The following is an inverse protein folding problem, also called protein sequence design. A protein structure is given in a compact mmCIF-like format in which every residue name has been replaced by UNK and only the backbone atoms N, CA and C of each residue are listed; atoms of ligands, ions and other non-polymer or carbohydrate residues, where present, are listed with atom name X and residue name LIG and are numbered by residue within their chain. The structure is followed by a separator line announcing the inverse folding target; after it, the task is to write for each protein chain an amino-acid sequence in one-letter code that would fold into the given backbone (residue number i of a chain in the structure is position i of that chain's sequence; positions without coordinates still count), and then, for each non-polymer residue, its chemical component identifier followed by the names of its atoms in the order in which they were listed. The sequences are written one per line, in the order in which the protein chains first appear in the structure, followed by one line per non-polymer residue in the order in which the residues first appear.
data_IF_537092478696
#
_entry.id   IF_537092478696
#
_cell.length_a   1.000
_cell.length_b   1.000
_cell.length_c   1.000
_cell.angle_alpha   90.00
_cell.angle_beta   90.00
_cell.angle_gamma   90.00
#
_symmetry.space_group_name_H-M   'P 1'
#
loop_
_entity.id
_entity.type
_entity.pdbx_description
1 polymer ?
#
# COMPACT_ATOMS: atom_id res chain seq x y z
N UNK A 1 18.48 -1.66 -34.05
CA UNK A 1 17.64 -1.49 -34.73
C UNK A 1 16.26 -1.52 -34.48
N UNK A 2 16.46 -0.52 -33.43
CA UNK A 2 14.57 -0.02 -32.66
C UNK A 2 13.90 0.83 -34.00
N UNK A 3 13.50 0.76 -34.46
CA UNK A 3 12.20 1.42 -35.74
C UNK A 3 11.14 1.54 -34.82
N UNK A 4 11.92 3.01 -34.33
CA UNK A 4 10.67 3.72 -33.78
C UNK A 4 9.64 3.58 -32.66
N UNK A 5 9.81 3.35 -31.29
CA UNK A 5 8.86 3.36 -30.48
C UNK A 5 8.03 4.18 -30.40
N UNK A 6 6.59 3.85 -30.52
CA UNK A 6 5.71 4.82 -30.97
C UNK A 6 5.29 5.72 -29.49
N UNK A 7 5.90 5.14 -28.18
CA UNK A 7 5.97 5.74 -26.77
C UNK A 7 6.93 7.02 -27.08
N UNK A 8 8.13 6.63 -27.06
CA UNK A 8 8.96 7.68 -27.52
C UNK A 8 8.89 8.91 -28.56
N UNK A 9 8.56 8.76 -29.61
CA UNK A 9 7.70 9.34 -30.21
C UNK A 9 6.51 10.42 -29.89
N UNK A 10 5.45 9.76 -29.60
CA UNK A 10 4.30 10.38 -28.94
C UNK A 10 4.72 11.38 -27.54
N UNK A 11 5.72 10.93 -26.79
CA UNK A 11 6.74 11.72 -26.07
C UNK A 11 7.15 12.60 -26.33
N UNK A 12 7.88 12.68 -27.49
CA UNK A 12 8.08 13.84 -28.38
C UNK A 12 7.46 14.94 -28.70
N UNK A 13 6.40 14.60 -29.35
CA UNK A 13 5.31 15.35 -29.56
C UNK A 13 5.03 16.00 -29.01
N UNK A 14 4.31 15.34 -27.38
CA UNK A 14 4.05 15.84 -26.21
C UNK A 14 5.07 16.72 -25.34
N UNK A 15 6.01 17.08 -25.88
CA UNK A 15 7.00 17.61 -25.21
C UNK A 15 7.48 18.92 -26.08
N UNK A 16 6.92 18.97 -27.23
CA UNK A 16 7.06 19.79 -28.17
C UNK A 16 5.43 20.90 -28.69
N UNK A 17 4.87 20.22 -27.40
CA UNK A 17 3.31 20.58 -28.09
C UNK A 17 3.12 22.30 -26.53
N UNK A 18 1.72 22.92 -27.35
CA UNK A 18 1.81 24.18 -26.52
C UNK A 18 0.33 23.75 -25.60
N UNK A 19 -0.61 22.70 -26.09
CA UNK A 19 -1.18 22.09 -25.70
C UNK A 19 -1.66 20.34 -24.98
N UNK A 20 -1.33 20.05 -24.18
CA UNK A 20 -1.47 18.61 -24.21
C UNK A 20 -2.75 18.60 -23.48
N UNK A 21 -3.24 17.02 -23.82
CA UNK A 21 -4.55 16.72 -23.10
C UNK A 21 -4.03 15.37 -23.14
N UNK A 22 -4.24 14.80 -21.46
CA UNK A 22 -3.86 13.28 -21.02
C UNK A 22 -5.04 12.88 -19.79
N UNK A 23 -4.94 11.86 -19.79
CA UNK A 23 -6.13 10.86 -19.08
C UNK A 23 -5.83 11.31 -17.34
N UNK A 24 -6.89 11.37 -16.72
CA UNK A 24 -6.27 11.57 -15.72
C UNK A 24 -5.42 10.48 -14.97
N UNK A 25 -6.27 9.50 -15.00
CA UNK A 25 -5.40 7.90 -14.73
C UNK A 25 -3.57 8.23 -15.16
N UNK A 26 -3.43 8.52 -16.53
CA UNK A 26 -2.22 8.86 -16.82
C UNK A 26 -1.12 10.09 -15.70
N UNK A 27 -2.34 10.86 -15.96
CA UNK A 27 -1.67 12.01 -15.17
C UNK A 27 -1.17 11.74 -13.28
N UNK A 28 -2.30 11.02 -12.57
CA UNK A 28 -2.01 10.32 -11.58
C UNK A 28 -0.51 9.54 -11.71
N UNK A 29 -0.68 8.40 -12.66
CA UNK A 29 0.58 7.79 -12.68
C UNK A 29 2.16 8.01 -12.99
N UNK A 30 1.68 9.40 -13.58
CA UNK A 30 2.92 10.26 -13.76
C UNK A 30 3.77 11.17 -12.75
N UNK A 31 3.00 11.23 -11.80
CA UNK A 31 2.68 12.24 -10.41
C UNK A 31 3.59 10.87 -9.66
N UNK A 32 3.18 9.96 -9.29
CA UNK A 32 3.50 8.82 -8.54
C UNK A 32 4.95 8.45 -9.07
N UNK A 33 5.06 8.18 -10.57
CA UNK A 33 6.68 8.10 -11.10
C UNK A 33 7.57 9.13 -10.38
N UNK A 34 7.14 10.52 -10.75
CA UNK A 34 7.85 11.54 -10.41
C UNK A 34 8.52 11.57 -9.55
N UNK A 35 7.66 11.33 -8.04
CA UNK A 35 8.19 11.31 -6.61
C UNK A 35 9.16 10.35 -6.22
N UNK A 36 9.14 9.33 -7.30
CA UNK A 36 10.44 8.28 -7.76
C UNK A 36 11.51 8.40 -8.31
N UNK A 37 11.43 9.34 -9.15
CA UNK A 37 12.53 10.07 -9.79
C UNK A 37 13.01 9.28 -11.10
N UNK A 38 11.62 8.97 -11.14
CA UNK A 38 12.13 7.83 -12.77
C UNK A 38 11.05 8.25 -13.69
N UNK A 39 11.77 9.51 -14.54
CA UNK A 39 11.31 9.25 -15.94
C UNK A 39 9.75 10.24 -16.36
N UNK A 40 9.78 11.71 -16.70
CA UNK A 40 8.91 11.87 -16.67
C UNK A 40 7.87 11.76 -18.00
N UNK A 41 6.75 11.72 -18.14
CA UNK A 41 5.78 11.47 -19.99
C UNK A 41 5.34 12.69 -19.94
N UNK A 42 4.72 13.37 -18.91
CA UNK A 42 4.05 14.52 -19.09
C UNK A 42 5.06 15.90 -18.92
N UNK A 43 4.86 16.03 -20.01
CA UNK A 43 5.75 17.98 -19.56
C UNK A 43 5.33 18.72 -18.08
N UNK A 44 6.07 19.12 -17.92
CA UNK A 44 5.47 20.19 -16.79
C UNK A 44 4.74 21.52 -17.34
N UNK A 45 3.43 21.81 -17.09
CA UNK A 45 2.70 22.65 -17.37
C UNK A 45 2.43 23.93 -16.03
N UNK A 46 2.57 25.17 -17.06
CA UNK A 46 1.79 26.71 -15.98
C UNK A 46 0.85 26.47 -15.25
N UNK A 47 -0.47 25.88 -16.11
CA UNK A 47 -1.92 25.83 -15.97
C UNK A 47 -2.18 24.43 -16.37
N UNK A 48 -3.14 23.89 -15.16
CA UNK A 48 -3.60 22.78 -15.30
C UNK A 48 -5.23 23.24 -15.29
N UNK A 49 -5.42 22.60 -16.23
CA UNK A 49 -7.62 22.37 -16.76
C UNK A 49 -7.87 20.68 -16.54
N UNK A 50 -8.57 20.58 -15.41
CA UNK A 50 -9.57 19.22 -15.11
C UNK A 50 -10.72 19.72 -15.37
N UNK A 51 -10.66 18.62 -16.60
CA UNK A 51 -12.90 17.98 -16.88
C UNK A 51 -13.15 17.21 -16.07
N UNK A 52 -14.27 17.16 -15.45
CA UNK A 52 -14.96 16.71 -14.43
C UNK A 52 -13.85 16.41 -13.25
N UNK A 53 -13.58 17.33 -12.67
CA UNK A 53 -12.57 17.26 -11.34
C UNK A 53 -13.01 16.78 -9.68
N UNK A 54 -14.63 16.15 -10.24
CA UNK A 54 -15.09 15.98 -8.81
C UNK A 54 -14.94 14.27 -9.24
N UNK A 55 -14.45 13.90 -10.07
CA UNK A 55 -14.19 12.56 -10.17
C UNK A 55 -12.68 12.28 -9.43
N UNK A 56 -11.97 13.29 -9.97
CA UNK A 56 -10.43 13.45 -9.22
C UNK A 56 -9.95 13.04 -8.13
N UNK A 57 -10.19 12.80 -7.32
CA UNK A 57 -10.39 12.52 -5.90
C UNK A 57 -10.38 10.49 -5.64
N UNK A 58 -11.49 10.26 -6.00
CA UNK A 58 -11.76 8.89 -6.48
C UNK A 58 -10.65 8.21 -7.30
N UNK A 59 -10.16 8.69 -8.16
CA UNK A 59 -9.06 8.31 -8.99
C UNK A 59 -7.58 8.09 -8.44
N UNK A 60 -7.71 9.44 -7.63
CA UNK A 60 -6.24 9.36 -7.03
C UNK A 60 -6.19 8.72 -5.66
N UNK A 61 -7.35 8.49 -4.92
CA UNK A 61 -7.74 7.79 -3.95
C UNK A 61 -6.78 6.16 -4.46
N UNK A 62 -7.05 5.89 -5.61
CA UNK A 62 -6.51 4.72 -6.06
C UNK A 62 -5.14 4.54 -6.34
N UNK A 63 -4.05 5.68 -7.27
CA UNK A 63 -3.05 5.92 -6.88
C UNK A 63 -1.84 5.97 -5.70
N UNK A 64 -2.43 6.96 -5.12
CA UNK A 64 -1.96 7.45 -4.13
C UNK A 64 -2.16 6.73 -2.20
N UNK A 65 -3.41 6.35 -2.50
CA UNK A 65 -4.20 5.88 -1.58
C UNK A 65 -3.36 4.10 -1.17
N UNK A 66 -3.53 3.39 -0.14
CA UNK A 66 -3.14 2.51 0.11
C UNK A 66 -3.96 1.52 0.67
N UNK A 67 -3.57 0.16 -0.26
CA UNK A 67 -4.73 -0.67 0.28
C UNK A 67 -4.57 -1.69 0.83
N UNK A 68 -4.92 -2.11 1.52
CA UNK A 68 -5.01 -3.46 2.85
C UNK A 68 -5.64 -4.40 2.34
N UNK A 69 -5.50 -5.92 2.30
CA UNK A 69 -6.22 -6.64 2.16
C UNK A 69 -6.14 -7.77 3.25
N UNK A 70 -7.01 -8.81 3.43
CA UNK A 70 -7.11 -9.48 4.74
C UNK A 70 -6.05 -10.54 3.87
N UNK A 71 -5.74 -11.25 2.69
CA UNK A 71 -4.96 -11.76 2.11
C UNK A 71 -3.38 -11.39 2.49
N UNK A 72 -3.02 -9.87 2.55
CA UNK A 72 -1.71 -9.66 2.94
C UNK A 72 -1.42 -10.05 4.16
N UNK A 73 -1.90 -9.51 5.02
CA UNK A 73 -2.20 -9.84 6.56
C UNK A 73 -1.98 -11.38 6.84
N UNK A 74 -2.80 -12.20 6.44
CA UNK A 74 -2.18 -13.90 6.70
C UNK A 74 -0.99 -13.87 6.00
N UNK A 75 -0.89 -13.64 4.64
CA UNK A 75 0.60 -14.02 4.00
C UNK A 75 1.61 -13.57 5.11
N UNK A 76 1.58 -11.99 5.71
CA UNK A 76 2.53 -11.38 6.66
C UNK A 76 2.10 -12.46 7.89
N UNK A 77 1.62 -12.93 8.76
CA UNK A 77 1.34 -13.97 9.85
C UNK A 77 2.07 -15.44 9.59
N UNK A 78 2.04 -15.74 7.69
CA UNK A 78 2.83 -16.57 7.50
C UNK A 78 4.25 -16.38 7.54
N UNK A 79 4.60 -15.81 6.98
CA UNK A 79 5.94 -15.26 6.89
C UNK A 79 6.64 -15.36 7.90
N UNK A 80 5.91 -14.68 9.19
CA UNK A 80 6.54 -14.67 10.81
C UNK A 80 6.23 -15.94 11.17
N UNK A 81 5.93 -16.57 10.49
CA UNK A 81 5.59 -18.14 11.28
C UNK A 81 7.05 -18.67 10.94
N UNK A 82 7.27 -18.38 9.49
CA UNK A 82 8.35 -19.22 8.68
C UNK A 82 9.85 -18.81 9.05
N UNK A 83 9.65 -17.58 9.09
CA UNK A 83 11.21 -16.39 9.83
C UNK A 83 11.61 -17.42 11.32
N UNK A 84 10.56 -17.51 12.10
CA UNK A 84 10.30 -17.77 13.67
C UNK A 84 11.43 -19.57 13.12
N UNK A 85 10.43 -20.30 12.62
CA UNK A 85 11.28 -21.66 12.76
C UNK A 85 12.29 -22.07 11.62
N UNK A 86 12.55 -20.75 10.72
CA UNK A 86 14.50 -20.97 10.16
C UNK A 86 15.49 -20.18 11.23
N UNK A 87 14.78 -19.08 11.97
CA UNK A 87 16.13 -18.30 12.20
C UNK A 87 15.84 -18.18 14.03
N UNK A 88 15.15 -18.96 14.67
CA UNK A 88 15.51 -18.77 16.23
C UNK A 88 14.35 -19.79 16.83
N UNK A 89 14.99 -20.47 17.28
CA UNK A 89 14.93 -21.56 18.43
C UNK A 89 14.21 -21.64 19.49
N UNK A 90 14.25 -20.05 20.52
CA UNK A 90 14.20 -19.74 21.77
C UNK A 90 13.79 -18.53 21.87
N UNK A 91 12.04 -18.53 21.38
CA UNK A 91 11.30 -17.84 21.79
C UNK A 91 9.53 -18.11 21.36
N UNK A 92 8.97 -18.89 22.42
CA UNK A 92 7.52 -19.42 22.06
C UNK A 92 6.91 -17.93 22.67
N UNK A 93 7.33 -17.03 22.82
CA UNK A 93 6.43 -15.42 22.86
C UNK A 93 5.88 -15.01 21.49
N UNK A 94 7.01 -15.40 20.23
CA UNK A 94 7.14 -15.02 18.83
C UNK A 94 5.97 -15.99 18.25
N UNK A 95 5.98 -17.35 18.33
CA UNK A 95 5.13 -18.11 17.45
C UNK A 95 3.48 -17.51 18.78
N UNK A 96 3.11 -17.22 19.69
CA UNK A 96 2.19 -17.00 20.27
C UNK A 96 1.40 -15.20 19.59
N UNK A 97 2.46 -14.66 19.18
CA UNK A 97 2.23 -13.39 18.76
C UNK A 97 1.88 -13.41 16.87
N UNK A 98 2.44 -14.43 16.16
CA UNK A 98 2.18 -14.85 15.31
C UNK A 98 0.78 -15.34 14.65
N UNK A 99 0.52 -16.39 15.88
CA UNK A 99 -1.05 -16.94 16.04
C UNK A 99 -1.95 -15.85 16.39
N UNK A 100 -1.52 -15.45 17.24
CA UNK A 100 -2.62 -13.87 17.98
C UNK A 100 -2.85 -13.20 16.54
N UNK A 101 -1.81 -12.82 16.25
CA UNK A 101 -1.88 -12.00 14.69
C UNK A 101 -2.42 -12.93 13.65
N UNK A 102 -2.36 -13.91 13.16
CA UNK A 102 -3.18 -14.68 12.46
C UNK A 102 -4.44 -14.29 12.61
N UNK A 103 -4.73 -15.06 13.85
CA UNK A 103 -6.26 -15.17 14.78
C UNK A 103 -7.08 -13.97 14.72
N UNK A 104 -6.50 -12.93 15.01
CA UNK A 104 -6.74 -11.26 14.77
C UNK A 104 -7.34 -10.85 13.46
N UNK A 105 -6.74 -10.97 12.41
CA UNK A 105 -6.81 -11.26 10.90
C UNK A 105 -7.97 -11.93 10.02
N UNK A 106 -8.40 -13.39 10.71
CA UNK A 106 -9.16 -13.88 10.22
C UNK A 106 -10.35 -13.50 11.14
N UNK A 107 -10.50 -13.19 12.68
CA UNK A 107 -12.01 -12.66 13.04
C UNK A 107 -12.11 -11.50 12.34
N UNK A 108 -10.56 -9.91 12.05
CA UNK A 108 -11.44 -8.82 11.25
C UNK A 108 -12.26 -9.23 9.82
N UNK A 109 -11.18 -10.43 9.07
CA UNK A 109 -11.79 -10.61 7.91
C UNK A 109 -13.27 -11.09 8.09
N UNK A 110 -13.83 -12.01 9.12
CA UNK A 110 -15.20 -12.50 9.53
C UNK A 110 -15.90 -10.87 10.01
N UNK A 111 -15.58 -10.09 10.19
CA UNK A 111 -16.26 -8.70 10.37
C UNK A 111 -16.29 -7.91 8.92
N UNK A 112 -15.97 -8.12 8.08
CA UNK A 112 -15.57 -7.27 6.75
C UNK A 112 -17.10 -8.32 6.22
N UNK A 113 -17.06 -9.01 6.45
CA UNK A 113 -18.49 -10.18 5.40
C UNK A 113 -17.77 -10.76 3.92
N UNK A 114 -18.36 -11.49 3.47
CA UNK A 114 -18.56 -12.34 2.63
C UNK A 114 -18.84 -11.28 1.20
N UNK A 115 -18.66 -10.92 0.15
CA UNK A 115 -17.35 -11.24 -0.56
C UNK A 115 -16.22 -10.42 -0.04
N UNK A 116 -16.08 -9.18 0.93
CA UNK A 116 -15.07 -8.68 1.60
C UNK A 116 -15.51 -6.69 1.17
N UNK A 117 -15.84 -6.48 2.30
CA UNK A 117 -15.80 -5.02 2.04
C UNK A 117 -14.63 -4.13 0.85
N UNK A 118 -15.26 -3.48 -0.23
CA UNK A 118 -14.17 -2.77 -0.53
C UNK A 118 -15.09 -1.11 -0.85
N UNK A 119 -13.93 -0.82 -0.15
CA UNK A 119 -14.27 0.66 0.10
C UNK A 119 -13.65 1.68 1.23
N UNK A 120 -13.86 2.07 1.56
CA UNK A 120 -13.02 3.41 2.31
C UNK A 120 -12.75 3.28 3.55
N UNK A 121 -11.83 2.91 4.21
CA UNK A 121 -11.33 2.59 5.38
C UNK A 121 -11.94 3.19 6.43
N UNK A 122 -11.95 4.17 6.35
CA UNK A 122 -12.23 5.56 7.51
C UNK A 122 -13.92 4.80 7.71
N UNK A 123 -14.33 4.55 6.72
CA UNK A 123 -15.80 4.60 7.26
C UNK A 123 -16.34 3.22 7.21
N UNK A 124 -15.30 2.35 7.43
CA UNK A 124 -15.11 0.86 7.89
C UNK A 124 -14.45 1.08 9.46
N UNK A 125 -13.99 2.07 9.44
CA UNK A 125 -13.02 2.32 10.72
C UNK A 125 -14.48 3.04 11.58
N UNK A 126 -15.62 3.15 11.37
CA UNK A 126 -16.14 4.30 12.13
C UNK A 126 -17.29 3.44 12.87
N UNK A 127 -17.10 2.33 12.62
CA UNK A 127 -17.70 1.09 13.90
C UNK A 127 -17.22 0.48 14.78
N UNK A 128 -17.29 0.62 15.60
CA UNK A 128 -16.92 0.35 16.87
C UNK A 128 -16.14 -0.88 17.15
N UNK A 129 -16.51 -1.93 16.03
CA UNK A 129 -16.57 -3.11 16.71
C UNK A 129 -14.86 -3.64 15.14
N UNK A 130 -15.30 -2.95 14.35
CA UNK A 130 -14.28 -3.19 13.67
C UNK A 130 -13.35 -2.13 13.84
N UNK A 131 -13.14 -1.03 14.33
CA UNK A 131 -12.10 -0.50 14.97
C UNK A 131 -11.40 -1.04 16.12
N UNK A 132 -12.21 -1.74 16.96
CA UNK A 132 -11.59 -2.51 18.15
C UNK A 132 -10.31 -3.64 17.81
N UNK A 133 -11.04 -4.59 16.71
CA UNK A 133 -10.19 -5.52 15.66
C UNK A 133 -9.22 -4.83 15.05
N UNK A 134 -9.69 -3.81 14.83
CA UNK A 134 -8.05 -2.91 13.63
C UNK A 134 -6.91 -2.53 14.76
N UNK A 135 -7.36 -2.19 15.83
CA UNK A 135 -6.51 -1.76 16.88
C UNK A 135 -6.03 -2.92 17.99
N UNK A 136 -6.42 -4.09 17.78
CA UNK A 136 -5.66 -5.02 18.47
C UNK A 136 -4.69 -5.75 17.13
N UNK A 137 -4.80 -5.54 16.04
CA UNK A 137 -3.78 -6.03 14.98
C UNK A 137 -2.59 -4.92 14.86
N UNK A 138 -3.02 -3.76 14.86
CA UNK A 138 -2.13 -2.47 14.75
C UNK A 138 -1.15 -2.64 16.18
N UNK A 139 -1.88 -3.03 17.32
CA UNK A 139 -1.02 -3.18 18.45
C UNK A 139 0.12 -4.64 18.47
N UNK A 140 -0.90 -5.57 17.83
CA UNK A 140 0.55 -6.75 17.66
C UNK A 140 1.43 -6.64 16.64
N UNK A 141 1.14 -5.75 15.54
CA UNK A 141 2.02 -5.27 14.69
C UNK A 141 3.04 -4.47 14.90
N UNK A 142 2.75 -3.72 16.11
CA UNK A 142 4.02 -2.68 16.47
C UNK A 142 4.73 -3.73 17.59
N UNK A 143 4.22 -4.20 18.44
CA UNK A 143 4.96 -5.44 19.05
C UNK A 143 6.16 -6.00 18.35
N UNK A 144 5.62 -6.84 17.00
CA UNK A 144 6.48 -7.31 15.76
C UNK A 144 7.57 -6.44 15.37
N UNK A 145 7.36 -5.34 15.14
CA UNK A 145 8.35 -4.28 14.30
C UNK A 145 9.34 -3.92 15.82
N UNK A 146 9.18 -3.76 16.68
CA UNK A 146 9.62 -3.06 17.91
C UNK A 146 10.79 -4.24 18.57
N UNK A 147 10.39 -6.07 18.32
CA UNK A 147 11.11 -6.83 18.85
C UNK A 147 11.67 -7.22 17.25
N UNK A 148 11.64 -6.80 16.36
CA UNK A 148 12.55 -7.21 14.94
C UNK A 148 13.69 -5.73 15.02
N UNK A 149 13.46 -4.67 15.48
CA UNK A 149 14.28 -3.31 16.20
C UNK A 149 15.36 -3.72 17.10
N UNK A 150 14.83 -4.28 17.92
CA UNK A 150 15.73 -4.22 18.88
C UNK A 150 16.71 -5.42 18.83
N UNK A 151 16.22 -6.64 17.80
CA UNK A 151 17.29 -7.83 18.16
C UNK A 151 17.66 -8.43 17.01
N UNK A 152 17.24 -7.91 15.83
CA UNK A 152 17.82 -7.89 14.32
C UNK A 152 17.68 -6.43 13.59
N UNK A 153 19.40 -6.30 13.32
CA UNK A 153 19.34 -5.08 12.32
C UNK A 153 19.31 -5.64 11.38
N UNK A 154 17.72 -5.84 10.69
CA UNK A 154 17.84 -6.71 9.18
C UNK A 154 17.86 -5.76 7.77
N UNK A 155 18.57 -6.78 7.03
CA UNK A 155 18.19 -6.42 5.74
C UNK A 155 17.05 -6.37 4.64
N UNK A 156 17.40 -5.60 3.63
CA UNK A 156 16.01 -4.84 2.67
C UNK A 156 14.52 -5.71 2.01
N UNK A 157 14.99 -6.92 2.06
CA UNK A 157 13.69 -7.42 0.99
C UNK A 157 13.11 -8.12 1.92
N UNK A 158 12.62 -7.39 3.26
CA UNK A 158 11.28 -7.13 3.95
C UNK A 158 10.73 -6.46 4.07
N UNK A 159 11.00 -5.15 3.36
CA UNK A 159 10.81 -4.22 3.67
C UNK A 159 9.15 -3.38 2.89
N UNK A 160 8.84 -4.37 1.73
CA UNK A 160 7.81 -4.00 1.03
C UNK A 160 6.58 -4.42 1.52
N UNK A 161 6.29 -5.04 2.66
CA UNK A 161 4.70 -5.08 2.91
C UNK A 161 4.75 -4.45 4.48
N UNK A 162 5.51 -4.02 5.15
CA UNK A 162 5.44 -3.40 6.39
C UNK A 162 5.41 -1.89 6.03
N UNK A 163 5.84 -1.23 5.66
CA UNK A 163 5.50 0.85 4.59
C UNK A 163 4.37 0.72 4.75
N UNK A 164 3.54 0.00 3.58
CA UNK A 164 1.85 0.24 3.54
C UNK A 164 1.02 -0.35 4.65
N UNK A 165 1.48 -0.53 5.86
CA UNK A 165 0.98 -0.57 6.87
C UNK A 165 0.83 0.28 7.63
N UNK A 166 2.16 0.83 7.84
CA UNK A 166 2.49 1.77 8.81
C UNK A 166 1.97 2.98 8.53
N UNK A 167 1.64 3.60 7.27
CA UNK A 167 1.25 4.23 7.18
C UNK A 167 -0.83 4.76 6.77
N UNK A 168 -1.15 3.28 6.73
CA UNK A 168 -2.71 3.02 6.97
C UNK A 168 -2.92 3.64 8.69
N UNK A 169 -2.09 3.03 9.64
CA UNK A 169 -2.11 3.03 11.05
C UNK A 169 -2.18 4.59 11.60
N UNK A 170 -0.86 5.17 10.90
CA UNK A 170 -0.82 6.47 11.17
C UNK A 170 -1.34 7.69 10.43
N UNK A 171 -1.97 7.34 9.87
CA UNK A 171 -2.91 8.49 8.33
C UNK A 171 -4.04 8.65 8.38
#
# INVERSE_FOLDING_TARGET
MYKDCFVVKARKKAMDADVVVVNHHLFLADMVVKESGFGELIPEADVMIFDEAHQLPDIASQYFGQSLSSRQLLDLAKDITIAYRTELKDTQQLQKCADRLAQSAQDFRLQLGEPGYRGNLRELLANPQIQRAFLLLDDTLELFMTWRNCHWGVPPCWMRHLSALRCIAHG
#
